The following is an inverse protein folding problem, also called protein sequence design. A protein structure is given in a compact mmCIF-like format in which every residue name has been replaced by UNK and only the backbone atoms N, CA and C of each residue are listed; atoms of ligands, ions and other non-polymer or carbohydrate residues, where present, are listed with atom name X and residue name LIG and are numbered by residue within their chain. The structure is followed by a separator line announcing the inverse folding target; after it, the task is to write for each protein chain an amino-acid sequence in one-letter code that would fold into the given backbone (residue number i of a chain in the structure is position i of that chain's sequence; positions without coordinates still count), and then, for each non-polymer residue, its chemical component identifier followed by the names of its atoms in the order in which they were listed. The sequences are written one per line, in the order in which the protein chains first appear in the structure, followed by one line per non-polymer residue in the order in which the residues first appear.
data_IF_619211861862
#
_entry.id   IF_619211861862
#
_cell.length_a   1.000
_cell.length_b   1.000
_cell.length_c   1.000
_cell.angle_alpha   90.00
_cell.angle_beta   90.00
_cell.angle_gamma   90.00
#
_symmetry.space_group_name_H-M   'P 1'
#
loop_
_entity.id
_entity.type
_entity.pdbx_description
1 polymer ?
#
# COMPACT_ATOMS: atom_id res chain seq x y z
N UNK A 1 2.40 66.91 -55.12
CA UNK A 1 3.88 65.76 -54.39
C UNK A 1 2.95 64.94 -53.99
N UNK A 2 2.26 63.68 -54.53
CA UNK A 2 2.88 62.59 -54.76
C UNK A 2 3.73 61.41 -53.86
N UNK A 3 3.36 59.92 -53.95
CA UNK A 3 2.90 59.12 -52.90
C UNK A 3 4.26 58.24 -53.01
N UNK A 4 4.58 57.87 -51.94
CA UNK A 4 4.86 56.14 -51.80
C UNK A 4 6.40 55.83 -52.42
N UNK A 5 6.99 54.68 -52.13
CA UNK A 5 6.59 53.78 -50.58
C UNK A 5 8.04 53.70 -49.70
N UNK A 6 8.50 52.62 -49.39
CA UNK A 6 7.86 51.53 -49.18
C UNK A 6 8.38 50.54 -47.50
N UNK A 7 7.85 49.23 -47.76
CA UNK A 7 8.74 47.91 -47.03
C UNK A 7 9.20 48.43 -45.64
N UNK A 8 8.67 47.97 -44.44
CA UNK A 8 7.90 46.65 -44.10
C UNK A 8 9.01 45.53 -43.17
N UNK A 9 9.10 45.67 -41.81
CA UNK A 9 9.23 44.49 -41.20
C UNK A 9 10.02 45.50 -39.49
N UNK A 10 9.71 44.25 -38.46
CA UNK A 10 8.85 43.05 -38.42
C UNK A 10 7.97 43.12 -36.80
N UNK A 11 6.77 42.15 -36.95
CA UNK A 11 6.21 42.00 -36.14
C UNK A 11 6.90 41.02 -35.30
N UNK A 12 5.96 41.38 -34.16
CA UNK A 12 6.14 40.10 -32.63
C UNK A 12 6.89 40.23 -31.72
N UNK A 13 6.93 40.74 -30.67
CA UNK A 13 7.20 40.67 -29.10
C UNK A 13 6.22 41.04 -28.16
N UNK A 14 5.02 41.22 -27.87
CA UNK A 14 3.94 41.32 -26.80
C UNK A 14 2.87 40.51 -26.74
N UNK A 15 3.25 39.43 -26.53
CA UNK A 15 1.87 38.31 -25.97
C UNK A 15 2.49 37.41 -24.57
N UNK A 16 3.27 37.64 -23.91
CA UNK A 16 4.02 36.58 -22.81
C UNK A 16 3.94 37.40 -21.60
N UNK A 17 2.84 37.44 -20.96
CA UNK A 17 2.15 38.41 -19.84
C UNK A 17 1.24 38.13 -19.09
N UNK A 18 0.25 37.31 -19.57
CA UNK A 18 -1.24 37.32 -18.78
C UNK A 18 -1.58 36.05 -18.65
N UNK A 19 -0.71 35.21 -18.21
CA UNK A 19 -1.02 33.40 -18.05
C UNK A 19 -0.64 33.17 -16.21
N UNK A 20 0.07 34.63 -15.66
CA UNK A 20 0.74 34.04 -14.55
C UNK A 20 -0.90 34.82 -13.18
N UNK A 21 -1.86 34.60 -13.39
CA UNK A 21 -2.80 35.23 -12.56
C UNK A 21 -4.17 34.05 -13.02
N UNK A 22 -4.17 32.90 -12.16
CA UNK A 22 -5.33 32.20 -11.79
C UNK A 22 -5.12 30.55 -11.31
N UNK A 23 -4.37 30.75 -9.76
CA UNK A 23 -4.73 29.27 -8.98
C UNK A 23 -4.93 30.53 -7.85
N UNK A 24 -5.86 29.91 -7.02
CA UNK A 24 -6.01 30.37 -5.86
C UNK A 24 -6.11 28.75 -4.98
N UNK A 25 -5.32 28.81 -3.23
CA UNK A 25 -5.04 27.52 -2.74
C UNK A 25 -5.98 27.01 -2.49
N UNK A 26 -6.54 25.85 -2.64
CA UNK A 26 -7.46 25.29 -1.40
C UNK A 26 -6.80 24.83 -0.40
N UNK A 27 -7.85 25.31 0.75
CA UNK A 27 -8.20 25.11 2.10
C UNK A 27 -8.59 23.42 2.34
N UNK A 28 -8.43 22.91 1.77
CA UNK A 28 -8.73 21.26 1.93
C UNK A 28 -7.99 20.24 1.27
N UNK A 29 -7.77 19.25 2.48
CA UNK A 29 -6.98 18.05 1.95
C UNK A 29 -5.60 17.67 2.31
N UNK A 30 -5.01 18.17 3.31
CA UNK A 30 -3.95 18.09 4.08
C UNK A 30 -3.97 17.41 4.89
N UNK A 31 -4.72 15.84 4.83
CA UNK A 31 -4.33 15.01 6.34
C UNK A 31 -3.17 14.36 6.44
N UNK A 32 -2.71 14.57 7.44
CA UNK A 32 -1.22 14.63 8.04
C UNK A 32 -0.66 13.16 7.60
N UNK A 33 0.14 13.10 6.94
CA UNK A 33 0.86 11.89 6.49
C UNK A 33 1.69 11.51 8.18
N UNK A 34 0.69 10.63 8.94
CA UNK A 34 1.24 9.56 9.97
C UNK A 34 2.44 8.83 9.74
N UNK A 35 3.32 9.51 10.40
CA UNK A 35 4.87 8.65 9.99
C UNK A 35 4.83 7.02 10.48
N UNK A 36 4.12 6.25 9.54
CA UNK A 36 4.29 4.43 9.32
C UNK A 36 5.39 4.85 8.84
N UNK A 37 6.79 3.61 9.90
CA UNK A 37 7.67 3.60 9.42
C UNK A 37 8.15 2.96 8.39
N UNK A 38 8.29 3.57 7.32
CA UNK A 38 8.44 3.16 5.75
C UNK A 38 9.83 2.62 5.81
N UNK A 39 10.32 1.24 5.54
CA UNK A 39 11.45 0.95 5.52
C UNK A 39 11.49 0.66 3.94
N UNK A 40 12.50 1.45 3.73
CA UNK A 40 12.81 1.94 2.33
C UNK A 40 12.67 0.37 0.88
N UNK A 41 12.26 -0.36 0.39
CA UNK A 41 12.30 -1.54 0.16
C UNK A 41 11.68 -1.74 -0.97
N UNK A 42 12.84 -2.46 -2.12
CA UNK A 42 11.84 -2.53 -3.17
C UNK A 42 10.88 -4.04 -3.83
N UNK A 43 10.72 -4.83 -2.32
CA UNK A 43 9.82 -5.88 -2.07
C UNK A 43 8.53 -4.70 -1.00
N UNK A 44 7.80 -5.22 -1.04
CA UNK A 44 6.48 -4.92 -0.95
C UNK A 44 5.23 -5.40 -0.80
N UNK A 45 3.77 -5.45 0.34
CA UNK A 45 3.11 -5.80 0.31
C UNK A 45 1.88 -4.68 -0.39
N UNK A 46 0.53 -4.97 -0.56
CA UNK A 46 -0.62 -4.07 -0.49
C UNK A 46 -1.69 -4.59 -0.60
N UNK A 47 -2.85 -4.19 -0.64
CA UNK A 47 -3.77 -4.94 -0.64
C UNK A 47 -5.09 -4.07 -1.44
N UNK A 48 -6.54 -5.00 -1.97
CA UNK A 48 -7.30 -4.18 -2.09
C UNK A 48 -8.88 -4.91 -1.02
N UNK A 49 -9.74 -3.63 -0.59
CA UNK A 49 -10.63 -3.97 -0.12
C UNK A 49 -12.25 -4.31 -1.09
N UNK A 50 -12.92 -4.91 -0.44
CA UNK A 50 -13.84 -5.30 -1.42
C UNK A 50 -15.01 -4.94 -0.35
N UNK A 51 -15.99 -4.08 -0.84
CA UNK A 51 -17.37 -3.76 0.32
C UNK A 51 -18.28 -3.51 -0.45
N UNK A 52 -19.27 -4.59 -0.42
CA UNK A 52 -20.38 -4.65 -1.01
C UNK A 52 -20.00 -4.99 -2.48
N UNK A 53 -20.25 -4.15 -3.34
CA UNK A 53 -20.45 -4.47 -4.60
C UNK A 53 -18.82 -3.85 -5.22
N UNK A 54 -18.45 -2.80 -3.97
CA UNK A 54 -17.01 -2.25 -4.76
C UNK A 54 -15.98 -2.50 -4.23
N UNK A 55 -14.49 -2.26 -5.08
CA UNK A 55 -13.55 -2.71 -4.99
C UNK A 55 -12.96 -1.64 -5.32
N UNK A 56 -11.67 -1.27 -3.95
CA UNK A 56 -10.70 -0.18 -3.97
C UNK A 56 -9.41 -0.38 -3.60
N UNK A 57 -8.55 -0.06 -4.25
CA UNK A 57 -7.64 -0.02 -2.96
C UNK A 57 -7.27 0.60 -1.87
N UNK A 58 -6.65 -0.54 -0.69
CA UNK A 58 -6.38 -0.25 0.46
C UNK A 58 -4.89 0.41 0.66
N UNK A 59 -4.38 0.89 1.67
CA UNK A 59 -3.40 1.85 2.42
C UNK A 59 -2.75 1.89 3.29
N UNK A 60 -2.10 2.24 3.73
CA UNK A 60 -1.39 2.37 5.79
C UNK A 60 -2.56 3.60 5.78
N UNK A 61 -3.09 3.34 6.99
CA UNK A 61 -4.44 3.72 7.54
C UNK A 61 -5.70 3.57 7.31
N UNK A 62 -5.62 2.80 6.52
CA UNK A 62 -7.24 2.39 5.80
C UNK A 62 -8.10 2.61 6.94
N UNK A 63 -8.96 2.71 7.09
CA UNK A 63 -10.51 2.39 7.73
C UNK A 63 -11.18 1.28 7.01
N UNK A 64 -10.78 0.05 7.87
CA UNK A 64 -11.66 -1.08 7.53
C UNK A 64 -12.84 -1.30 8.12
N UNK A 65 -13.50 -2.25 8.03
CA UNK A 65 -14.93 -2.55 8.98
C UNK A 65 -15.38 -3.75 8.55
N UNK A 66 -15.52 -4.21 9.79
CA UNK A 66 -15.99 -5.82 10.13
C UNK A 66 -16.78 -6.36 8.42
N UNK A 67 -16.68 -7.32 7.78
CA UNK A 67 -17.22 -8.15 6.50
C UNK A 67 -16.96 -7.62 5.47
N UNK A 68 -15.39 -6.12 5.16
CA UNK A 68 -14.62 -6.25 4.27
C UNK A 68 -14.05 -7.61 4.06
N UNK A 69 -13.94 -7.34 2.76
CA UNK A 69 -13.00 -8.59 2.10
C UNK A 69 -12.07 -8.26 1.36
N UNK A 70 -10.84 -8.45 2.01
CA UNK A 70 -9.10 -7.95 2.05
C UNK A 70 -8.62 -8.93 0.97
N UNK A 71 -8.18 -8.72 -0.14
CA UNK A 71 -7.28 -9.63 -1.15
C UNK A 71 -6.17 -8.69 -1.55
N UNK A 72 -4.89 -9.43 -1.02
CA UNK A 72 -3.15 -9.00 -0.93
C UNK A 72 -2.60 -8.99 -2.39
N UNK A 73 -1.82 -7.99 -2.51
CA UNK A 73 -1.24 -7.90 -3.31
C UNK A 73 0.68 -8.00 -3.07
N UNK A 74 1.61 -8.06 -4.21
CA UNK A 74 3.02 -7.90 -3.86
C UNK A 74 3.69 -7.21 -4.79
N UNK A 75 4.74 -6.40 -4.72
CA UNK A 75 5.57 -6.01 -5.31
C UNK A 75 6.85 -7.26 -5.48
N UNK A 76 7.53 -7.18 -6.06
CA UNK A 76 9.12 -8.06 -6.33
C UNK A 76 10.08 -7.43 -6.80
N UNK A 77 11.18 -7.73 -6.80
CA UNK A 77 12.05 -7.65 -8.08
C UNK A 77 12.90 -8.72 -8.71
N UNK A 78 12.71 -9.52 -7.88
CA UNK A 78 13.52 -10.86 -8.15
C UNK A 78 12.51 -12.00 -7.46
N UNK A 79 12.77 -13.17 -7.86
CA UNK A 79 11.92 -14.71 -7.17
C UNK A 79 12.10 -14.44 -5.96
N UNK A 80 11.38 -14.83 -5.04
CA UNK A 80 11.31 -14.93 -3.63
C UNK A 80 10.12 -15.88 -2.70
N UNK A 81 10.12 -15.84 -1.55
CA UNK A 81 9.08 -16.71 -0.85
C UNK A 81 8.60 -15.99 0.32
N UNK A 82 7.76 -15.71 0.09
CA UNK A 82 6.41 -14.76 0.79
C UNK A 82 5.57 -15.37 1.69
N UNK A 83 5.82 -14.96 3.03
CA UNK A 83 4.63 -14.93 3.86
C UNK A 83 4.01 -13.47 4.10
N UNK A 84 2.58 -13.31 3.98
CA UNK A 84 1.86 -12.44 5.02
C UNK A 84 1.30 -12.90 6.12
N UNK A 85 1.38 -12.24 7.46
CA UNK A 85 1.16 -12.39 8.43
C UNK A 85 0.35 -11.13 9.40
N UNK A 86 -0.35 -11.16 10.64
CA UNK A 86 -1.45 -10.12 10.61
C UNK A 86 -1.03 -10.21 12.14
N UNK A 87 -1.41 -9.16 13.17
CA UNK A 87 -1.70 -8.94 14.10
C UNK A 87 -2.99 -8.00 14.21
N UNK A 88 -4.31 -8.56 14.91
CA UNK A 88 -5.36 -7.67 15.50
C UNK A 88 -5.30 -6.88 16.62
N UNK A 89 -6.64 -5.93 16.57
CA UNK A 89 -6.79 -5.23 17.82
C UNK A 89 -6.64 -6.11 19.00
N UNK A 90 -7.26 -7.21 19.01
CA UNK A 90 -6.79 -8.41 20.15
C UNK A 90 -5.49 -8.92 20.17
N UNK A 91 -4.41 -8.87 19.37
CA UNK A 91 -3.35 -9.14 19.78
C UNK A 91 -3.17 -10.40 19.04
N UNK A 92 -4.38 -10.89 18.19
CA UNK A 92 -4.25 -12.35 17.79
C UNK A 92 -3.21 -12.43 16.56
N UNK A 93 -2.30 -13.33 16.23
CA UNK A 93 -1.43 -13.46 15.23
C UNK A 93 -2.29 -14.30 14.42
N UNK A 94 -2.37 -13.79 12.89
CA UNK A 94 -2.88 -14.93 12.13
C UNK A 94 -2.55 -14.79 10.75
N UNK A 95 -2.68 -15.95 9.76
CA UNK A 95 -1.82 -16.33 8.61
C UNK A 95 -2.42 -15.60 7.25
N UNK A 96 -2.08 -15.05 6.43
CA UNK A 96 -3.22 -14.37 5.23
C UNK A 96 -2.53 -15.25 3.75
N UNK A 97 -1.66 -15.37 4.03
CA UNK A 97 -0.67 -15.99 2.82
C UNK A 97 0.67 -16.76 3.36
N UNK A 98 0.52 -17.74 2.63
CA UNK A 98 0.09 -18.89 2.35
C UNK A 98 -0.54 -19.63 3.07
N UNK A 99 -1.64 -20.31 2.47
CA UNK A 99 -2.42 -21.39 3.21
C UNK A 99 -1.49 -22.42 3.37
N UNK A 100 -0.59 -22.65 3.16
CA UNK A 100 0.63 -23.57 2.91
C UNK A 100 1.70 -23.74 4.58
N UNK A 101 2.02 -25.14 5.00
CA UNK A 101 3.04 -24.60 5.90
C UNK A 101 4.55 -24.03 5.83
N UNK A 102 4.30 -23.68 4.46
CA UNK A 102 5.57 -23.35 4.15
C UNK A 102 5.94 -21.81 3.16
N UNK A 103 6.65 -20.95 3.12
CA UNK A 103 6.41 -19.41 2.87
C UNK A 103 6.13 -19.99 1.17
N UNK A 104 5.67 -19.66 0.42
CA UNK A 104 4.88 -19.78 -1.05
C UNK A 104 6.20 -18.83 -1.89
N UNK A 105 6.30 -20.16 -3.22
CA UNK A 105 7.50 -19.04 -3.72
C UNK A 105 6.72 -17.85 -4.86
N UNK A 106 7.21 -16.53 -5.08
CA UNK A 106 6.39 -15.56 -5.96
C UNK A 106 7.64 -15.12 -7.05
N UNK A 107 7.31 -14.83 -7.89
CA UNK A 107 8.12 -14.68 -9.51
C UNK A 107 8.18 -12.92 -8.81
N UNK A 108 9.05 -12.41 -9.85
CA UNK A 108 8.92 -10.82 -9.63
C UNK A 108 8.24 -10.39 -10.48
N UNK A 109 7.42 -9.21 -10.25
CA UNK A 109 6.35 -8.36 -10.52
C UNK A 109 6.23 -7.65 -9.75
N UNK A 110 5.18 -6.72 -9.86
CA UNK A 110 4.76 -5.54 -9.62
C UNK A 110 2.84 -5.52 -9.47
N UNK A 111 2.84 -5.35 -7.82
CA UNK A 111 1.08 -4.55 -7.55
C UNK A 111 0.42 -6.49 -7.88
N UNK A 112 1.42 -7.38 -7.90
CA UNK A 112 0.63 -8.69 -8.20
C UNK A 112 -0.31 -9.16 -7.17
N UNK A 113 -1.66 -9.63 -7.78
CA UNK A 113 -3.04 -9.80 -6.93
C UNK A 113 -2.66 -11.78 -6.55
N UNK A 114 -2.36 -11.68 -4.95
CA UNK A 114 -2.88 -12.98 -4.26
C UNK A 114 -3.77 -13.21 -4.75
N UNK A 115 -3.49 -14.63 -4.98
CA UNK A 115 -4.62 -15.66 -4.88
C UNK A 115 -6.16 -15.97 -3.87
N UNK A 116 -5.56 -15.70 -2.54
CA UNK A 116 -6.53 -15.65 -1.14
C UNK A 116 -7.35 -14.28 -0.91
N UNK A 117 -8.31 -14.37 -0.63
CA UNK A 117 -8.83 -13.28 0.17
C UNK A 117 -9.27 -13.74 1.44
N UNK A 118 -9.60 -12.51 2.14
CA UNK A 118 -10.35 -13.26 3.51
C UNK A 118 -11.27 -11.88 3.91
N UNK A 119 -12.32 -12.64 4.28
CA UNK A 119 -13.19 -11.36 5.21
C UNK A 119 -13.26 -11.04 6.68
N UNK A 120 -13.25 -10.08 6.63
CA UNK A 120 -12.87 -9.19 8.05
C UNK A 120 -13.70 -9.92 9.36
N UNK A 121 -13.17 -10.11 10.61
CA UNK A 121 -14.32 -10.20 11.30
C UNK A 121 -14.55 -9.05 12.37
N UNK A 122 -14.99 -9.11 13.27
CA UNK A 122 -16.10 -8.20 14.61
C UNK A 122 -14.70 -7.55 15.27
N UNK A 123 -13.41 -7.99 15.26
CA UNK A 123 -12.41 -7.36 16.37
C UNK A 123 -12.13 -6.01 16.74
N UNK A 124 -12.35 -5.38 15.63
CA UNK A 124 -12.07 -3.78 15.60
C UNK A 124 -10.65 -3.56 16.74
N UNK A 125 -10.12 -2.42 16.46
CA UNK A 125 -9.21 -1.68 16.60
C UNK A 125 -7.73 -1.78 15.42
N UNK A 126 -6.63 -1.68 15.70
CA UNK A 126 -5.24 -1.40 14.93
C UNK A 126 -4.72 -2.58 14.43
N UNK A 127 -5.36 -2.87 12.86
CA UNK A 127 -4.46 -4.45 12.31
C UNK A 127 -3.07 -3.77 11.67
N UNK A 128 -2.47 -4.66 11.65
CA UNK A 128 -1.21 -4.33 11.31
C UNK A 128 -0.84 -5.93 10.36
N UNK A 129 -0.42 -6.03 9.63
CA UNK A 129 -0.05 -6.74 8.10
C UNK A 129 1.47 -7.04 7.92
N UNK A 130 1.90 -7.72 7.97
CA UNK A 130 3.18 -8.01 7.54
C UNK A 130 3.98 -8.77 6.37
N UNK A 131 4.79 -8.39 5.61
CA UNK A 131 5.10 -9.27 4.31
C UNK A 131 6.57 -9.35 4.30
N UNK A 132 6.77 -10.88 4.52
CA UNK A 132 7.98 -11.25 4.79
C UNK A 132 8.44 -12.10 3.67
N UNK A 133 9.43 -10.98 3.28
CA UNK A 133 9.82 -11.48 1.53
C UNK A 133 11.26 -12.72 1.68
N UNK A 134 11.45 -13.43 1.60
CA UNK A 134 12.46 -14.23 1.97
C UNK A 134 13.55 -14.94 1.27
N UNK A 135 14.88 -15.07 0.68
CA UNK A 135 15.36 -15.48 -0.46
C UNK A 135 15.34 -17.54 -0.42
N UNK A 136 15.08 -17.94 0.82
CA UNK A 136 14.40 -19.38 1.00
C UNK A 136 13.25 -19.67 1.41
N UNK A 137 12.97 -21.42 1.66
CA UNK A 137 11.72 -21.02 1.72
C UNK A 137 11.83 -21.54 3.18
N UNK A 138 10.84 -20.66 3.85
CA UNK A 138 10.68 -21.05 5.53
C UNK A 138 9.42 -21.48 6.04
N UNK A 139 9.59 -22.08 7.19
CA UNK A 139 8.33 -22.42 7.74
C UNK A 139 7.42 -21.61 8.38
N UNK A 140 5.60 -21.95 7.99
CA UNK A 140 5.01 -20.45 8.20
C UNK A 140 4.69 -20.45 9.77
N UNK A 141 4.23 -21.51 10.39
CA UNK A 141 3.69 -21.22 11.94
C UNK A 141 4.87 -21.09 12.78
N UNK A 142 6.64 -21.35 12.57
CA UNK A 142 7.32 -20.73 13.48
C UNK A 142 7.11 -19.07 13.34
N UNK A 143 6.91 -18.94 12.71
CA UNK A 143 6.81 -17.37 12.40
C UNK A 143 5.65 -16.84 12.85
N UNK A 144 4.37 -17.10 12.51
CA UNK A 144 3.16 -17.02 12.87
C UNK A 144 2.93 -16.90 14.64
N UNK A 145 3.78 -18.05 15.54
CA UNK A 145 4.15 -18.51 16.87
C UNK A 145 4.95 -17.48 17.53
N UNK A 146 5.68 -16.86 16.52
CA UNK A 146 6.86 -15.50 17.16
C UNK A 146 6.39 -14.68 17.00
N UNK A 147 5.22 -14.14 16.05
CA UNK A 147 4.27 -13.06 15.88
C UNK A 147 3.69 -12.97 17.48
N UNK A 148 3.03 -14.17 17.33
CA UNK A 148 1.82 -14.40 18.36
C UNK A 148 2.48 -14.28 19.89
N UNK A 149 4.02 -14.85 20.10
CA UNK A 149 4.72 -14.25 21.35
C UNK A 149 4.97 -12.59 21.80
N UNK A 150 5.33 -12.16 20.41
CA UNK A 150 5.53 -10.87 20.06
C UNK A 150 4.82 -9.72 19.74
N UNK A 151 3.85 -9.48 19.31
CA UNK A 151 2.81 -8.94 18.61
C UNK A 151 3.01 -7.48 18.19
N UNK A 152 4.05 -6.97 18.45
CA UNK A 152 4.23 -5.76 18.40
C UNK A 152 6.05 -5.92 17.85
N UNK A 153 6.63 -6.50 17.39
CA UNK A 153 7.96 -7.09 16.89
C UNK A 153 7.64 -8.37 15.90
N UNK A 154 7.72 -7.40 14.14
CA UNK A 154 7.43 -9.06 13.12
C UNK A 154 8.66 -9.85 13.59
N UNK A 155 8.67 -11.33 13.62
CA UNK A 155 9.49 -12.11 13.09
C UNK A 155 10.43 -11.57 12.18
N UNK A 156 11.83 -11.49 11.69
CA UNK A 156 12.59 -11.28 10.78
C UNK A 156 13.44 -12.41 10.77
N UNK A 157 13.91 -13.25 10.39
CA UNK A 157 14.75 -14.14 10.12
C UNK A 157 15.81 -13.87 9.10
N UNK A 158 16.82 -14.25 9.34
CA UNK A 158 18.34 -14.04 8.00
C UNK A 158 17.80 -14.57 6.93
N UNK A 159 18.10 -13.35 5.57
CA UNK A 159 17.51 -13.53 4.86
C UNK A 159 16.18 -13.17 4.12
N UNK A 160 15.34 -12.72 5.24
CA UNK A 160 14.25 -12.28 5.18
C UNK A 160 14.01 -10.45 5.25
N UNK A 161 13.49 -9.91 4.31
CA UNK A 161 13.07 -8.20 3.98
C UNK A 161 12.15 -8.44 4.81
N UNK A 162 11.06 -7.62 5.68
CA UNK A 162 9.70 -7.38 6.30
C UNK A 162 9.47 -5.84 5.72
N UNK A 163 8.55 -6.01 4.85
CA UNK A 163 7.51 -5.15 4.55
C UNK A 163 6.39 -5.00 5.65
N UNK A 164 5.79 -3.68 6.05
CA UNK A 164 4.48 -3.32 7.22
C UNK A 164 3.62 -2.33 6.52
N UNK A 165 2.09 -2.68 7.17
CA UNK A 165 1.39 -1.77 6.66
C UNK A 165 0.29 -2.26 7.75
N UNK A 166 -0.22 -0.95 8.08
CA UNK A 166 -1.24 -0.75 9.10
C UNK A 166 -2.55 -0.09 8.53
N UNK A 167 -3.06 -0.56 9.59
CA UNK A 167 -5.20 -0.23 9.22
C UNK A 167 -5.78 -0.42 10.58
N UNK A 168 -6.78 0.68 10.72
CA UNK A 168 -7.91 0.94 11.77
C UNK A 168 -9.02 -0.27 11.57
N UNK A 169 -8.98 -0.86 12.27
CA UNK A 169 -10.60 -1.92 12.30
C UNK A 169 -12.03 -1.17 13.07
N UNK A 170 -12.78 -0.33 12.21
CA UNK A 170 -13.82 0.27 12.92
C UNK A 170 -15.36 -0.25 13.27
N UNK A 171 -15.79 0.35 14.10
CA UNK A 171 -16.99 -0.73 13.80
C UNK A 171 -18.52 0.72 12.91
N UNK A 172 -19.14 -0.01 12.74
CA UNK A 172 -20.46 0.49 11.42
C UNK A 172 -19.67 0.31 10.26
N UNK A 173 -20.93 0.61 9.38
CA UNK A 173 -20.61 0.81 8.17
C UNK A 173 -20.31 2.00 7.54
N UNK A 174 -19.53 2.27 6.87
CA UNK A 174 -19.20 3.62 5.66
C UNK A 174 -20.20 4.15 4.72
#
# INVERSE_FOLDING_TARGET
RWLAPAVASALAAAAAALLFFRAAPDPAGGAPESPGERIKGANRIGFYVKRGGSVQPGGAGERLHPGDAIQFTYSATEALYLVILSVDGASQASVYYPSGPVAARIEPGRDVLLPQSTVLDDTLGAERFYGLFCAEAVAVEPLRAALAAHPDAPPAPPGCDVDALTAEKVAGSP
#
